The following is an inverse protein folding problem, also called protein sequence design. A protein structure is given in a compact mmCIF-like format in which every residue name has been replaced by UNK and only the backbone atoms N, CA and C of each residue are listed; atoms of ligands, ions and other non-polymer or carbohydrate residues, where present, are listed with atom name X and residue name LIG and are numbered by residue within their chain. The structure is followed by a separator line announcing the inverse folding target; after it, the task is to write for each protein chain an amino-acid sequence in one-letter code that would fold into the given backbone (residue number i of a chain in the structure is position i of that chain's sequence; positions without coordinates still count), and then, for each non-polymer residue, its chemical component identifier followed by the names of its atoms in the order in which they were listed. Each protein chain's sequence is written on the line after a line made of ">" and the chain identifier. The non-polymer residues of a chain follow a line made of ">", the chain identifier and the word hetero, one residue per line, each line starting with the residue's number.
data_IF_384998814015
#
_entry.id   IF_384998814015
#
_cell.length_a   1.000
_cell.length_b   1.000
_cell.length_c   1.000
_cell.angle_alpha   90.00
_cell.angle_beta   90.00
_cell.angle_gamma   90.00
#
_symmetry.space_group_name_H-M   'P 1'
#
loop_
_entity.id
_entity.type
_entity.pdbx_description
1 polymer ?
#
# COMPACT_ATOMS: atom_id res chain seq x y z
N UNK A 1 0.57 47.25 -7.68
CA UNK A 1 1.21 46.60 -7.31
C UNK A 1 0.35 45.39 -7.48
N UNK A 2 0.14 44.34 -8.09
CA UNK A 2 0.02 43.26 -8.66
C UNK A 2 -0.92 42.83 -7.49
N UNK A 3 -2.65 42.21 -7.57
CA UNK A 3 -2.93 41.38 -6.59
C UNK A 3 -2.88 40.47 -6.77
N UNK A 4 -1.66 39.45 -6.37
CA UNK A 4 -1.68 37.62 -6.89
C UNK A 4 -2.84 37.18 -5.96
N UNK A 5 -4.10 36.79 -6.78
CA UNK A 5 -4.94 35.74 -5.13
C UNK A 5 -3.66 34.48 -5.08
N UNK A 6 -3.91 34.17 -3.71
CA UNK A 6 -2.71 33.52 -2.58
C UNK A 6 -3.65 32.00 -3.65
N UNK A 7 -2.86 31.09 -3.74
CA UNK A 7 -3.71 29.74 -4.29
C UNK A 7 -4.22 29.30 -2.98
N UNK A 8 -5.27 28.22 -3.52
CA UNK A 8 -6.63 28.12 -2.45
C UNK A 8 -5.78 26.72 -1.73
N UNK A 9 -4.68 26.74 -2.21
CA UNK A 9 -4.15 25.86 -0.76
C UNK A 9 -2.36 25.67 -0.47
N UNK A 10 -1.59 25.31 -0.32
CA UNK A 10 -0.25 25.39 -0.15
C UNK A 10 0.32 23.64 -0.08
N UNK A 11 -0.60 22.55 -0.26
CA UNK A 11 0.29 21.54 -0.45
C UNK A 11 -1.24 20.48 -0.43
N UNK A 12 -1.00 19.45 -1.23
CA UNK A 12 -1.79 18.53 -1.14
C UNK A 12 -1.22 17.52 -0.63
N UNK A 13 -1.97 16.23 0.21
CA UNK A 13 -1.48 15.09 1.07
C UNK A 13 -2.22 13.97 0.32
N UNK A 14 -1.79 12.92 -0.98
CA UNK A 14 -2.77 11.47 -1.21
C UNK A 14 -2.11 10.83 0.09
N UNK A 15 -2.86 9.86 0.25
CA UNK A 15 -2.71 8.71 1.26
C UNK A 15 -3.43 7.65 0.89
N UNK A 16 -2.74 6.52 0.57
CA UNK A 16 -3.56 5.29 0.34
C UNK A 16 -3.38 4.21 1.81
N UNK A 17 -3.96 3.07 1.86
CA UNK A 17 -3.46 1.63 2.32
C UNK A 17 -1.74 1.13 2.25
N UNK A 18 -1.54 1.76 0.50
CA UNK A 18 -0.04 0.75 0.38
C UNK A 18 -0.39 -0.67 -0.07
N UNK A 19 0.90 -1.04 -0.65
CA UNK A 19 1.02 -2.58 -1.06
C UNK A 19 2.35 -2.44 -1.31
N UNK A 20 2.13 -3.97 -1.50
CA UNK A 20 4.39 -4.42 -2.11
C UNK A 20 4.72 -3.84 -3.08
N UNK A 21 5.51 -3.34 -3.59
CA UNK A 21 6.03 -2.99 -4.81
C UNK A 21 7.01 -4.18 -5.36
N UNK A 22 7.40 -5.14 -4.81
CA UNK A 22 8.11 -5.98 -5.46
C UNK A 22 7.59 -7.57 -4.66
N UNK A 23 7.65 -8.62 -5.40
CA UNK A 23 7.24 -10.39 -4.45
C UNK A 23 8.42 -9.88 -2.85
N UNK A 24 9.35 -9.83 -3.02
CA UNK A 24 9.97 -10.01 -1.49
C UNK A 24 9.58 -8.99 -0.52
N UNK A 25 8.53 -8.09 -0.68
CA UNK A 25 7.61 -6.77 0.07
C UNK A 25 6.56 -7.60 0.64
N UNK A 26 6.17 -8.65 0.04
CA UNK A 26 4.54 -9.51 1.01
C UNK A 26 4.80 -10.19 1.82
N UNK A 27 5.36 -10.60 2.23
CA UNK A 27 5.52 -11.39 3.38
C UNK A 27 5.67 -10.23 4.46
N UNK A 28 6.44 -9.41 4.34
CA UNK A 28 6.88 -8.34 5.49
C UNK A 28 5.61 -6.91 5.18
N UNK A 29 5.12 -7.24 4.50
CA UNK A 29 3.74 -6.17 4.56
C UNK A 29 2.41 -6.79 4.93
N UNK A 30 2.36 -8.42 4.90
CA UNK A 30 1.17 -8.59 5.22
C UNK A 30 1.96 -9.14 7.10
N UNK A 31 2.72 -9.49 7.18
CA UNK A 31 3.09 -9.28 8.82
C UNK A 31 3.00 -8.07 9.74
N UNK A 32 3.40 -6.73 8.72
CA UNK A 32 2.96 -5.52 9.37
C UNK A 32 1.61 -5.24 9.11
N UNK A 33 0.73 -5.86 8.66
CA UNK A 33 -0.44 -5.72 8.49
C UNK A 33 -1.83 -6.26 9.00
N UNK A 34 -0.94 -7.50 9.83
CA UNK A 34 -1.86 -8.62 11.01
C UNK A 34 -1.00 -8.22 12.19
N UNK A 35 -0.36 -7.49 12.41
CA UNK A 35 0.65 -6.97 13.57
C UNK A 35 -0.66 -6.67 14.65
N UNK A 36 -0.82 -7.71 15.83
CA UNK A 36 -1.58 -7.27 17.05
C UNK A 36 -3.20 -8.27 16.19
N UNK A 37 -3.12 -9.06 15.73
CA UNK A 37 -4.42 -9.96 15.11
C UNK A 37 -4.33 -11.24 14.75
N UNK A 38 -5.13 -11.96 15.50
CA UNK A 38 -5.11 -13.21 15.62
C UNK A 38 -5.21 -14.49 14.40
N UNK A 39 -4.45 -14.06 13.40
CA UNK A 39 -4.89 -14.20 12.39
C UNK A 39 -4.21 -15.63 11.86
N UNK A 40 -3.98 -17.27 11.92
CA UNK A 40 -3.32 -17.82 11.58
C UNK A 40 -2.24 -17.79 10.55
N UNK A 41 -1.24 -17.99 10.65
CA UNK A 41 0.02 -18.01 9.52
C UNK A 41 -0.48 -18.77 7.98
N UNK A 42 -0.83 -19.81 7.98
CA UNK A 42 -1.16 -20.19 6.75
C UNK A 42 -2.51 -19.83 6.34
N UNK A 43 -3.70 -18.49 7.19
CA UNK A 43 -4.47 -17.82 6.32
C UNK A 43 -3.28 -16.37 5.56
N UNK A 44 -2.83 -16.22 6.36
CA UNK A 44 -1.61 -15.44 5.79
C UNK A 44 -0.61 -15.51 4.14
N UNK A 45 -0.32 -17.00 4.48
CA UNK A 45 0.29 -17.16 3.16
C UNK A 45 -0.83 -17.56 2.36
N UNK A 46 -2.13 -18.14 2.32
CA UNK A 46 -3.05 -18.21 1.42
C UNK A 46 -3.22 -16.88 0.52
N UNK A 47 -3.31 -16.11 1.24
CA UNK A 47 -3.40 -14.63 0.70
C UNK A 47 -2.24 -13.86 0.22
N UNK A 48 -1.20 -14.50 0.59
CA UNK A 48 0.28 -13.80 -0.26
C UNK A 48 0.23 -14.68 -1.56
N UNK A 49 -0.46 -15.95 -1.64
CA UNK A 49 -0.49 -16.36 -2.83
C UNK A 49 -1.73 -15.55 -3.84
N UNK A 50 -2.32 -15.24 -3.55
CA UNK A 50 -3.12 -13.93 -4.47
C UNK A 50 -2.17 -12.96 -5.30
N UNK A 51 -0.96 -12.46 -4.23
CA UNK A 51 0.25 -11.04 -5.22
C UNK A 51 1.04 -12.00 -6.51
N UNK A 52 1.07 -13.65 -6.09
CA UNK A 52 1.46 -13.99 -7.31
C UNK A 52 1.08 -13.86 -9.05
N UNK A 53 -0.14 -13.51 -8.90
CA UNK A 53 -0.82 -13.25 -10.25
C UNK A 53 -0.56 -12.07 -10.84
N UNK A 54 0.21 -10.85 -9.77
CA UNK A 54 0.22 -9.96 -10.16
C UNK A 54 1.98 -9.83 -10.36
N UNK A 55 3.09 -10.71 -10.24
CA UNK A 55 3.84 -10.57 -10.08
C UNK A 55 4.60 -10.31 -9.05
N UNK A 56 4.22 -10.51 -8.08
CA UNK A 56 4.44 -10.10 -6.22
C UNK A 56 3.64 -8.59 -6.01
N UNK A 57 3.01 -7.79 -7.03
CA UNK A 57 2.79 -6.68 -6.78
C UNK A 57 1.74 -5.82 -6.51
N UNK A 58 1.46 -4.76 -5.54
CA UNK A 58 0.30 -4.39 -5.79
C UNK A 58 -0.51 -4.47 -7.03
N UNK A 59 -1.53 -4.08 -7.45
CA UNK A 59 -2.46 -3.10 -8.54
C UNK A 59 -2.63 -2.14 -8.20
N UNK A 60 -2.59 -1.59 -6.98
CA UNK A 60 -2.50 -0.23 -6.66
C UNK A 60 -1.52 0.77 -6.61
N UNK A 61 -0.35 0.70 -7.21
CA UNK A 61 1.10 1.15 -7.53
C UNK A 61 0.76 1.29 -8.60
N UNK A 62 -0.01 1.21 -9.65
CA UNK A 62 -0.40 1.64 -10.49
C UNK A 62 -1.33 2.86 -11.04
N UNK A 63 -1.33 3.34 -9.97
CA UNK A 63 -3.17 4.04 -9.87
C UNK A 63 -2.59 5.74 -10.03
#
# INVERSE_FOLDING_TARGET
>A
MENAAKPAYDALLVVSFGGPERKEDVIPFLENVLRGKPVPRERMLEVAGHYDHFGGKSPINEQ
#
